data_IF_315586968835
#
_entry.id   IF_315586968835
#
_cell.length_a   1.000
_cell.length_b   1.000
_cell.length_c   1.000
_cell.angle_alpha   90.00
_cell.angle_beta   90.00
_cell.angle_gamma   90.00
#
_symmetry.space_group_name_H-M   'P 1'
#
loop_
_entity.id
_entity.type
_entity.pdbx_description
1 polymer ?
#
# COMPACT_ATOMS: atom_id res chain seq x y z
N UNK A 1 -5.72 10.98 14.88
CA UNK A 1 -5.60 9.33 14.80
C UNK A 1 -5.35 9.36 13.28
N UNK A 2 -4.27 8.47 13.33
CA UNK A 2 -3.85 7.90 11.67
C UNK A 2 -4.29 7.75 11.19
N UNK A 3 -4.78 7.39 10.01
CA UNK A 3 -5.85 6.89 8.97
C UNK A 3 -4.43 6.10 8.00
N UNK A 4 -5.24 4.87 7.51
CA UNK A 4 -5.01 4.23 6.75
C UNK A 4 -5.95 4.05 6.09
N UNK A 5 -5.89 4.12 4.70
CA UNK A 5 -6.91 3.68 3.46
C UNK A 5 -6.03 2.79 1.90
N UNK A 6 -6.90 1.96 2.16
CA UNK A 6 -6.11 0.45 1.34
C UNK A 6 -7.12 0.88 0.21
N UNK A 7 -6.89 1.55 -0.76
CA UNK A 7 -6.89 1.21 -2.53
C UNK A 7 -6.80 -0.30 -3.28
N UNK A 8 -8.31 -0.62 -3.38
CA UNK A 8 -8.16 -2.30 -3.91
C UNK A 8 -9.03 -2.65 -5.08
N UNK A 9 -8.06 -2.37 -5.94
CA UNK A 9 -9.07 -2.69 -7.26
C UNK A 9 -8.86 -3.85 -8.06
N UNK A 10 -9.91 -4.43 -8.80
CA UNK A 10 -9.73 -5.35 -9.74
C UNK A 10 -8.40 -5.46 -10.51
N UNK A 11 -7.68 -6.53 -10.70
CA UNK A 11 -6.38 -6.54 -12.04
C UNK A 11 -7.81 -6.21 -13.34
N UNK A 12 -6.89 -5.29 -14.42
CA UNK A 12 -7.14 -4.97 -15.67
C UNK A 12 -8.60 -3.55 -14.92
N UNK A 13 -9.05 -3.22 -13.86
CA UNK A 13 -10.10 -2.30 -14.18
C UNK A 13 -9.24 -0.63 -14.63
N UNK A 14 -8.45 -0.49 -14.46
CA UNK A 14 -7.89 0.81 -14.70
C UNK A 14 -7.12 1.48 -13.24
N UNK A 15 -6.89 0.24 -12.01
CA UNK A 15 -6.02 0.17 -11.35
C UNK A 15 -4.76 1.14 -11.70
N UNK A 16 -3.72 0.67 -12.60
CA UNK A 16 -2.49 1.27 -13.04
C UNK A 16 -2.73 2.78 -13.16
N UNK A 17 -3.39 3.37 -13.70
CA UNK A 17 -4.55 4.97 -14.63
C UNK A 17 -4.27 5.52 -12.84
N UNK A 18 -4.76 5.06 -11.99
CA UNK A 18 -5.26 5.55 -10.83
C UNK A 18 -3.52 5.84 -9.62
N UNK A 19 -2.96 4.92 -9.70
CA UNK A 19 -1.94 4.44 -8.95
C UNK A 19 -0.68 5.58 -10.03
N UNK A 20 -0.81 5.80 -11.17
CA UNK A 20 -0.03 6.47 -11.70
C UNK A 20 -0.50 8.67 -11.48
N UNK A 21 -1.58 8.53 -11.81
CA UNK A 21 -2.22 9.85 -11.26
C UNK A 21 -1.63 10.39 -9.69
N UNK A 22 -2.14 9.17 -8.93
CA UNK A 22 -1.95 9.22 -7.29
C UNK A 22 0.00 9.05 -7.04
N UNK A 23 0.84 8.68 -7.76
CA UNK A 23 2.50 9.07 -7.99
C UNK A 23 2.27 10.44 -8.02
N UNK A 24 2.20 10.79 -9.49
CA UNK A 24 2.36 11.95 -9.72
C UNK A 24 1.61 13.32 -8.84
N UNK A 25 1.00 13.13 -7.81
CA UNK A 25 0.27 13.94 -7.19
C UNK A 25 0.37 13.81 -6.28
N UNK A 26 1.87 12.90 -5.20
CA UNK A 26 2.09 12.84 -3.95
C UNK A 26 2.55 14.25 -3.57
N UNK A 27 2.96 14.93 -3.99
CA UNK A 27 3.37 16.31 -3.34
C UNK A 27 1.79 17.23 -3.26
N UNK A 28 1.25 17.54 -3.99
CA UNK A 28 -0.15 18.20 -3.64
C UNK A 28 -1.11 17.40 -2.40
N UNK A 29 -0.92 15.75 -2.61
CA UNK A 29 -1.58 14.78 -1.48
C UNK A 29 -0.87 15.13 -0.55
N UNK A 30 0.75 14.96 0.08
CA UNK A 30 1.34 15.50 1.07
C UNK A 30 1.29 17.16 1.86
N UNK A 31 0.93 17.79 1.35
CA UNK A 31 0.10 19.41 1.74
C UNK A 31 -1.12 18.73 2.41
N UNK A 32 -1.84 18.42 1.97
CA UNK A 32 -3.25 17.72 2.33
C UNK A 32 -2.91 16.90 3.39
N UNK A 33 -2.07 16.47 4.17
CA UNK A 33 -1.82 15.33 4.84
C UNK A 33 -2.19 13.56 4.49
N UNK A 34 -2.46 13.99 2.98
CA UNK A 34 -2.44 12.29 2.75
C UNK A 34 -1.00 11.97 1.84
N UNK A 35 -0.56 11.10 2.90
CA UNK A 35 0.97 10.22 2.02
C UNK A 35 0.03 9.23 1.67
N UNK A 36 1.23 8.97 0.01
CA UNK A 36 1.05 8.56 -0.98
C UNK A 36 2.65 7.91 -0.94
N UNK A 37 2.94 7.05 -0.60
CA UNK A 37 4.67 6.16 -0.38
C UNK A 37 4.54 6.26 -1.70
N UNK A 38 6.89 6.16 -1.92
CA UNK A 38 7.27 6.64 -2.67
C UNK A 38 7.93 4.69 -3.00
N UNK A 39 7.60 3.92 -4.13
CA UNK A 39 8.12 2.71 -3.99
C UNK A 39 8.90 2.63 -5.72
N UNK A 40 9.22 3.92 -6.27
CA UNK A 40 9.71 4.09 -7.83
C UNK A 40 10.66 2.82 -7.82
N UNK A 41 10.98 2.66 -9.57
CA UNK A 41 10.12 3.05 -10.38
C UNK A 41 8.10 2.79 -10.27
N UNK A 42 8.20 2.20 -9.03
CA UNK A 42 6.86 1.68 -9.71
C UNK A 42 5.93 3.27 -8.95
N UNK A 43 4.71 2.72 -9.94
CA UNK A 43 3.82 3.69 -9.31
C UNK A 43 2.63 2.81 -7.98
N UNK A 44 2.24 1.87 -8.31
CA UNK A 44 1.64 0.92 -7.22
C UNK A 44 2.22 0.55 -5.75
N UNK A 45 2.06 -0.01 -5.20
CA UNK A 45 2.35 -0.86 -4.01
C UNK A 45 2.84 -1.64 -3.71
N UNK A 46 2.33 -2.18 -5.07
CA UNK A 46 2.94 -3.83 -4.97
C UNK A 46 4.40 -4.42 -4.07
N UNK A 47 5.49 -3.61 -4.01
CA UNK A 47 6.69 -3.88 -3.46
C UNK A 47 6.06 -4.03 -1.89
N UNK A 48 5.42 -3.48 -1.60
CA UNK A 48 5.07 -4.12 0.23
C UNK A 48 4.40 -5.43 0.31
N UNK A 49 3.97 -6.18 -0.36
CA UNK A 49 3.37 -7.24 -0.27
C UNK A 49 4.05 -8.55 -1.00
N UNK A 50 5.53 -8.51 -1.23
CA UNK A 50 6.28 -9.39 -2.04
C UNK A 50 6.53 -10.43 -1.06
N UNK A 51 5.88 -10.37 0.22
CA UNK A 51 6.51 -11.02 1.52
C UNK A 51 5.55 -12.06 1.47
N UNK A 52 4.41 -11.82 0.87
CA UNK A 52 3.05 -12.88 1.11
C UNK A 52 2.94 -13.13 -0.32
N UNK A 53 3.00 -12.35 -1.19
CA UNK A 53 3.02 -12.83 -2.95
C UNK A 53 4.00 -12.90 -3.60
N UNK A 54 4.35 -13.76 -4.83
CA UNK A 54 5.95 -13.87 -5.39
C UNK A 54 5.52 -12.60 -6.70
N UNK A 55 6.21 -11.57 -7.06
CA UNK A 55 6.29 -11.04 -8.07
C UNK A 55 7.97 -10.90 -8.38
N UNK A 56 8.05 -10.27 -9.44
CA UNK A 56 9.28 -10.33 -10.06
C UNK A 56 10.25 -9.22 -8.82
N UNK A 57 11.48 -9.92 -9.37
CA UNK A 57 12.34 -9.13 -8.03
C UNK A 57 12.65 -7.50 -8.03
N UNK A 58 11.98 -7.46 -9.75
CA UNK A 58 12.42 -5.79 -9.89
C UNK A 58 10.71 -4.84 -8.74
N UNK A 59 10.29 -6.07 -8.09
CA UNK A 59 9.35 -5.46 -6.58
C UNK A 59 9.55 -4.94 -5.13
N UNK A 60 11.17 -6.20 -5.24
CA UNK A 60 11.87 -6.25 -4.23
C UNK A 60 12.02 -4.95 -3.34
N UNK A 61 11.92 -4.67 -2.04
CA UNK A 61 12.35 -3.80 -1.45
C UNK A 61 13.41 -3.94 -0.57
N UNK A 62 14.31 -3.20 0.21
CA UNK A 62 15.70 -3.50 1.47
C UNK A 62 14.58 -4.07 2.57
N UNK A 63 14.83 -4.89 2.93
CA UNK A 63 14.14 -5.46 3.48
C UNK A 63 13.11 -6.29 3.96
N UNK A 64 12.39 -6.35 2.43
CA UNK A 64 11.20 -7.01 2.56
C UNK A 64 9.79 -6.36 2.60
N UNK A 65 8.71 -6.44 2.04
CA UNK A 65 8.10 -5.16 2.19
C UNK A 65 7.32 -5.10 2.94
N UNK A 66 7.11 -6.24 4.16
CA UNK A 66 6.45 -6.00 5.81
C UNK A 66 6.96 -5.07 6.56
N UNK A 67 8.48 -5.10 6.51
CA UNK A 67 9.43 -4.21 7.23
C UNK A 67 9.24 -2.46 6.47
N UNK A 68 8.99 -2.62 5.36
CA UNK A 68 8.44 -0.96 4.80
C UNK A 68 7.28 -0.74 5.28
N UNK A 69 5.75 -1.45 5.52
CA UNK A 69 5.12 -1.30 5.96
C UNK A 69 4.76 -0.71 7.67
N UNK A 70 5.73 -1.75 8.69
CA UNK A 70 6.20 -1.52 9.35
C UNK A 70 6.54 -0.54 10.22
N UNK A 71 7.45 -0.41 9.37
CA UNK A 71 8.34 1.39 9.05
C UNK A 71 7.13 2.53 9.14
N UNK A 72 6.11 2.78 8.28
CA UNK A 72 5.37 4.07 7.59
C UNK A 72 4.28 3.85 8.84
N UNK A 73 4.17 2.44 9.45
CA UNK A 73 3.02 2.58 10.40
C UNK A 73 3.71 2.76 12.23
N UNK A 74 4.65 2.67 12.22
CA UNK A 74 5.70 3.41 13.34
C UNK A 74 5.74 5.10 13.14
N UNK A 75 6.28 5.61 11.78
CA UNK A 75 6.34 6.99 11.29
C UNK A 75 5.30 7.67 11.41
N UNK A 76 3.97 7.32 11.30
CA UNK A 76 2.62 8.02 11.28
C UNK A 76 1.92 7.91 12.02
N UNK A 77 2.45 6.45 13.30
CA UNK A 77 0.99 6.23 14.33
C UNK A 77 0.29 7.79 15.05
N UNK A 78 1.29 8.34 15.63
CA UNK A 78 0.96 9.44 16.58
C UNK A 78 0.76 10.81 15.73
N UNK A 79 0.45 10.71 14.52
CA UNK A 79 -0.15 11.97 13.22
C UNK A 79 -1.90 12.18 13.06
N UNK A 80 -1.82 13.13 12.25
CA UNK A 80 -3.50 13.32 11.83
C UNK A 80 -3.02 12.72 10.29
N UNK A 81 -2.38 12.48 10.14
CA UNK A 81 -2.14 12.17 8.40
C UNK A 81 -2.94 10.87 7.67
N UNK A 82 -3.17 10.44 6.67
CA UNK A 82 -3.60 9.77 5.80
C UNK A 82 -3.08 9.11 4.91
N UNK A 83 -2.42 7.24 5.65
CA UNK A 83 -1.64 6.90 4.12
C UNK A 83 -2.54 6.29 3.75
N UNK A 84 -2.31 6.42 2.43
CA UNK A 84 -2.81 5.46 1.03
C UNK A 84 -2.16 4.85 0.35
N UNK A 85 -2.28 3.15 0.55
CA UNK A 85 -2.03 2.02 -0.04
C UNK A 85 -2.70 1.74 -1.39
N UNK A 86 -2.30 1.39 -2.24
CA UNK A 86 -2.82 1.00 -3.67
C UNK A 86 -2.50 0.27 -4.33
N UNK A 87 -2.69 -1.46 -4.86
CA UNK A 87 -2.91 -2.09 -5.25
C UNK A 87 -3.74 -3.30 -5.44
N UNK A 88 -3.44 -3.72 -6.70
CA UNK A 88 -4.54 -5.10 -7.11
C UNK A 88 -4.14 -6.27 -6.14
N UNK A 89 -2.83 -6.39 -6.13
CA UNK A 89 -2.29 -7.59 -5.24
C UNK A 89 -3.34 -7.67 -4.20
N UNK A 90 -3.97 -6.64 -3.04
CA UNK A 90 -4.65 -6.85 -2.03
C UNK A 90 -6.06 -7.64 -2.17
N UNK A 91 -6.44 -8.27 -3.73
CA UNK A 91 -7.47 -8.60 -3.64
C UNK A 91 -6.86 -10.17 -4.74
N UNK A 92 -5.85 -9.99 -4.65
CA UNK A 92 -5.47 -11.42 -5.72
C UNK A 92 -5.60 -12.75 -4.47
N UNK A 93 -6.31 -13.21 -5.02
CA UNK A 93 -6.22 -14.77 -4.39
C UNK A 93 -5.70 -16.05 -5.48
N UNK A 94 -4.72 -16.91 -4.61
CA UNK A 94 -4.47 -17.55 -5.79
C UNK A 94 -3.20 -18.06 -6.56
N UNK A 95 -2.29 -16.98 -6.91
CA UNK A 95 -1.12 -16.96 -7.75
C UNK A 95 -0.28 -17.24 -6.79
N UNK A 96 1.07 -18.17 -7.77
CA UNK A 96 2.70 -18.22 -6.46
C UNK A 96 3.13 -17.42 -5.43
N UNK A 97 2.52 -18.19 -4.58
CA UNK A 97 2.97 -17.40 -3.33
C UNK A 97 1.69 -16.76 -2.64
N UNK A 98 0.95 -16.97 -3.24
CA UNK A 98 -0.35 -17.36 -1.90
C UNK A 98 -1.62 -15.99 -1.77
N UNK A 99 -1.72 -15.71 -1.03
CA UNK A 99 -2.48 -14.07 -0.76
C UNK A 99 -2.21 -13.38 0.53
N UNK A 100 -2.52 -11.89 0.44
CA UNK A 100 -1.88 -11.07 1.31
C UNK A 100 -3.04 -11.38 2.58
N UNK A 101 -1.72 -11.55 3.93
CA UNK A 101 -2.33 -12.11 5.25
C UNK A 101 -3.00 -10.20 5.46
N UNK A 102 -4.19 -10.63 5.79
CA UNK A 102 -4.71 -9.19 6.24
C UNK A 102 -5.10 -9.39 7.72
N UNK A 103 -4.66 -10.10 8.52
CA UNK A 103 -4.59 -9.94 9.72
C UNK A 103 -3.72 -9.37 10.61
N UNK A 104 -2.54 -9.89 9.72
CA UNK A 104 -0.76 -9.20 10.21
C UNK A 104 -0.65 -7.99 9.43
N UNK A 105 -1.94 -7.52 8.25
CA UNK A 105 -2.06 -6.04 7.64
C UNK A 105 -2.47 -5.14 8.92
N UNK A 106 -3.29 -5.78 9.62
CA UNK A 106 -4.14 -4.80 10.45
C UNK A 106 -3.37 -4.47 12.08
N UNK A 107 -2.88 -5.81 12.18
CA UNK A 107 -2.11 -5.86 13.29
C UNK A 107 -0.45 -4.53 13.03
N UNK A 108 -0.08 -4.43 11.97
CA UNK A 108 1.52 -3.66 11.40
C UNK A 108 0.10 -2.19 11.82
N UNK A 109 -1.01 -1.79 11.42
CA UNK A 109 -1.66 -0.71 11.53
C UNK A 109 -2.63 -0.63 12.87
N UNK A 110 -2.50 -1.54 14.14
CA UNK A 110 -3.18 -1.61 15.34
C UNK A 110 -3.12 0.00 15.51
N UNK A 111 -4.35 0.71 15.79
CA UNK A 111 -4.63 1.98 16.18
C UNK A 111 -4.75 3.20 15.30
N UNK A 112 -4.68 2.53 13.68
CA UNK A 112 -5.18 3.57 12.66
C UNK A 112 -6.58 3.46 12.56
N UNK A 113 -7.45 4.12 12.07
CA UNK A 113 -8.81 4.45 11.26
C UNK A 113 -8.67 3.44 10.26
N UNK A 114 -8.89 2.72 10.01
CA UNK A 114 -8.97 2.26 8.66
C UNK A 114 -9.93 1.95 7.33
N UNK A 115 -10.35 2.53 6.46
CA UNK A 115 -10.71 2.69 5.32
C UNK A 115 -10.52 1.17 3.87
N UNK A 116 -11.11 0.44 3.53
CA UNK A 116 -11.50 0.45 2.37
C UNK A 116 -11.80 0.86 1.31
N UNK A 117 -11.57 1.05 0.55
CA UNK A 117 -11.68 1.51 -1.13
C UNK A 117 -11.90 0.43 -2.14
N UNK A 118 -12.97 -0.14 -2.55
CA UNK A 118 -12.91 -1.36 -3.19
C UNK A 118 -13.23 -1.17 -4.74
N UNK A 119 -12.83 -1.13 -5.65
CA UNK A 119 -13.28 -0.60 -7.29
C UNK A 119 -13.13 -1.81 -7.83
#
# INVERSE_FOLDING_TARGET
>A
MARLVLHIGTHKTGTTWVQDCLAAARAPLAQAQVIYPDLSPHSGHHGFLTDWIALPAAYATPGGGRAGLARLARQLRDSEATLLLSSEELSRAGGPGGYTDLDVLRSLFAGYDILVLCV
#
